data_IF_462491275958
#
_entry.id   IF_462491275958
#
_cell.length_a   1.000
_cell.length_b   1.000
_cell.length_c   1.000
_cell.angle_alpha   90.00
_cell.angle_beta   90.00
_cell.angle_gamma   90.00
#
_symmetry.space_group_name_H-M   'P 1'
#
loop_
_entity.id
_entity.type
_entity.pdbx_description
1 polymer ?
#
# COMPACT_ATOMS: atom_id res chain seq x y z
N UNK A 1 -14.41 -14.86 -8.06
CA UNK A 1 -13.20 -14.21 -7.34
C UNK A 1 -13.93 -13.24 -6.53
N UNK A 2 -13.49 -12.95 -4.99
CA UNK A 2 -14.03 -12.06 -3.93
C UNK A 2 -13.48 -11.51 -3.23
N UNK A 3 -14.02 -10.33 -2.60
CA UNK A 3 -13.40 -9.55 -1.63
C UNK A 3 -12.12 -8.44 -2.06
N UNK A 4 -11.45 -8.18 -1.72
CA UNK A 4 -10.16 -7.03 -1.72
C UNK A 4 -9.54 -7.87 -2.66
N UNK A 5 -8.80 -6.42 -3.53
CA UNK A 5 -7.67 -6.28 -4.47
C UNK A 5 -6.60 -5.53 -4.23
N UNK A 6 -5.59 -6.10 -4.56
CA UNK A 6 -4.07 -4.98 -4.06
C UNK A 6 -3.40 -5.30 -4.88
N UNK A 7 -2.24 -4.21 -5.06
CA UNK A 7 -1.30 -4.25 -5.79
C UNK A 7 0.20 -4.18 -4.86
N UNK A 8 0.98 -5.06 -5.63
CA UNK A 8 2.59 -5.06 -4.52
C UNK A 8 3.25 -5.73 -5.55
N UNK A 9 4.13 -5.98 -4.91
CA UNK A 9 6.15 -6.28 -5.79
C UNK A 9 6.15 -7.55 -5.58
N UNK A 10 6.66 -8.27 -6.49
CA UNK A 10 7.26 -9.71 -6.06
C UNK A 10 8.15 -9.82 -5.36
N UNK A 11 8.57 -10.14 -4.19
CA UNK A 11 9.85 -10.26 -3.90
C UNK A 11 11.05 -11.87 -4.09
N UNK A 12 9.96 -12.89 -3.83
CA UNK A 12 10.34 -13.73 -4.44
C UNK A 12 9.53 -15.28 -5.07
N UNK A 13 9.64 -15.74 -6.08
CA UNK A 13 9.41 -16.89 -6.65
C UNK A 13 10.13 -18.25 -6.82
N UNK A 14 10.30 -18.54 -5.46
CA UNK A 14 11.70 -19.58 -5.52
C UNK A 14 10.42 -20.89 -5.21
N UNK A 15 8.93 -20.66 -4.58
CA UNK A 15 7.89 -21.90 -4.44
C UNK A 15 7.35 -22.24 -5.63
N UNK A 16 7.74 -23.56 -6.05
CA UNK A 16 6.42 -23.84 -7.09
C UNK A 16 4.74 -23.53 -7.13
N UNK A 17 4.21 -22.80 -8.37
CA UNK A 17 3.00 -22.46 -8.27
C UNK A 17 2.81 -21.28 -7.23
N UNK A 18 3.49 -20.52 -6.21
CA UNK A 18 3.05 -19.50 -5.18
C UNK A 18 4.40 -18.66 -5.61
N UNK A 19 4.16 -17.45 -5.23
CA UNK A 19 4.87 -16.20 -4.98
C UNK A 19 4.85 -15.47 -3.87
N UNK A 20 5.93 -15.22 -3.90
CA UNK A 20 5.67 -13.89 -2.20
C UNK A 20 5.38 -13.06 -2.70
N UNK A 21 4.87 -12.04 -2.36
CA UNK A 21 4.23 -10.52 -2.93
C UNK A 21 4.58 -9.79 -1.21
N UNK A 22 5.10 -8.07 -1.58
CA UNK A 22 5.28 -7.63 -0.90
C UNK A 22 4.36 -6.53 -0.76
N UNK A 23 3.55 -5.95 0.17
CA UNK A 23 3.04 -4.45 0.04
C UNK A 23 3.75 -3.43 0.94
N UNK A 24 3.75 -2.61 0.92
CA UNK A 24 4.26 -1.47 1.43
C UNK A 24 3.14 -0.49 2.04
N UNK A 25 3.04 -0.21 3.13
CA UNK A 25 1.90 0.86 3.76
C UNK A 25 2.50 1.53 4.32
N UNK A 26 2.32 2.52 5.55
CA UNK A 26 2.28 3.45 5.74
C UNK A 26 1.70 4.09 7.17
N UNK A 27 1.70 3.52 8.20
CA UNK A 27 1.07 3.42 9.30
C UNK A 27 1.08 4.80 10.13
N UNK A 28 0.24 5.62 10.40
CA UNK A 28 0.01 6.66 11.13
C UNK A 28 0.36 6.74 12.71
N UNK A 29 1.30 6.91 13.61
CA UNK A 29 0.79 6.74 14.79
C UNK A 29 0.81 7.99 15.34
N UNK A 30 -0.60 7.67 15.76
CA UNK A 30 -1.80 9.04 16.65
C UNK A 30 -1.11 9.32 17.27
N UNK A 31 0.23 9.07 18.64
CA UNK A 31 0.48 9.12 19.43
C UNK A 31 2.01 10.45 19.64
N UNK A 32 2.40 9.95 18.32
CA UNK A 32 3.79 10.78 17.87
C UNK A 32 3.77 11.64 16.43
N UNK A 33 2.41 11.58 16.04
CA UNK A 33 2.26 12.47 15.04
C UNK A 33 2.91 12.00 13.47
N UNK A 34 3.57 10.55 13.68
CA UNK A 34 4.44 10.12 12.96
C UNK A 34 4.13 9.19 11.95
N UNK A 35 4.71 9.35 10.77
CA UNK A 35 4.28 7.77 9.94
C UNK A 35 5.15 6.36 9.87
N UNK A 36 4.86 5.78 9.74
CA UNK A 36 6.23 4.25 10.26
C UNK A 36 5.83 3.47 9.18
N UNK A 37 6.90 2.82 8.32
CA UNK A 37 6.57 1.90 7.18
C UNK A 37 6.79 0.70 7.52
N UNK A 38 5.27 -0.18 6.87
CA UNK A 38 4.85 -0.99 7.51
C UNK A 38 5.26 -1.92 6.50
N UNK A 39 5.46 -3.37 6.57
CA UNK A 39 5.66 -4.04 5.18
C UNK A 39 4.47 -5.76 5.07
N UNK A 40 3.99 -6.12 4.35
CA UNK A 40 3.43 -6.90 4.76
C UNK A 40 3.95 -7.67 3.66
N UNK A 41 3.88 -9.34 3.76
CA UNK A 41 4.28 -10.62 2.63
C UNK A 41 2.59 -11.15 2.40
N UNK A 42 2.44 -11.26 1.29
CA UNK A 42 1.51 -12.78 1.01
C UNK A 42 2.07 -13.58 0.35
N UNK A 43 1.78 -14.39 0.45
CA UNK A 43 1.72 -15.96 -0.28
C UNK A 43 0.66 -16.05 -1.07
N UNK A 44 1.10 -15.82 -2.67
CA UNK A 44 0.11 -15.79 -3.50
C UNK A 44 0.02 -17.09 -4.49
N UNK A 45 -1.00 -17.25 -4.97
CA UNK A 45 -0.89 -18.48 -5.83
C UNK A 45 -0.39 -17.81 -7.34
N UNK A 46 0.39 -18.23 -8.03
CA UNK A 46 0.56 -17.87 -9.69
C UNK A 46 0.12 -18.56 -10.44
N UNK A 47 -0.48 -18.65 -11.49
CA UNK A 47 -1.61 -19.19 -12.24
C UNK A 47 -0.14 -19.92 -13.17
N UNK A 48 -0.78 -20.50 -14.04
CA UNK A 48 0.82 -21.57 -15.16
C UNK A 48 0.51 -20.70 -15.98
N UNK A 49 -0.35 -19.39 -16.64
CA UNK A 49 -0.42 -18.99 -17.92
C UNK A 49 0.03 -17.48 -17.25
N UNK A 50 0.43 -17.35 -16.13
CA UNK A 50 1.12 -15.75 -15.51
C UNK A 50 2.76 -16.08 -15.26
N UNK A 51 3.22 -15.88 -16.36
CA UNK A 51 4.93 -16.20 -15.56
C UNK A 51 5.34 -15.04 -15.20
N UNK A 52 5.37 -14.98 -13.62
CA UNK A 52 5.68 -14.12 -12.49
C UNK A 52 7.23 -14.27 -12.51
N UNK A 53 7.74 -13.15 -12.52
CA UNK A 53 9.13 -12.97 -12.30
C UNK A 53 9.20 -12.18 -10.69
N UNK A 54 10.35 -12.43 -10.31
CA UNK A 54 11.29 -11.40 -9.52
C UNK A 54 10.98 -9.78 -9.60
N UNK A 55 10.56 -9.06 -8.97
CA UNK A 55 10.58 -7.12 -8.96
C UNK A 55 9.25 -7.03 -10.21
N UNK A 56 8.56 -7.96 -9.96
CA UNK A 56 7.20 -7.63 -11.16
C UNK A 56 6.31 -6.76 -10.24
N UNK A 57 5.70 -5.69 -10.46
CA UNK A 57 4.80 -5.49 -9.71
C UNK A 57 2.87 -6.15 -10.67
N UNK A 58 2.44 -6.52 -9.51
CA UNK A 58 1.53 -7.33 -9.62
C UNK A 58 0.04 -7.35 -8.56
N UNK A 59 -1.21 -7.26 -9.61
CA UNK A 59 -2.29 -7.33 -9.20
C UNK A 59 -2.88 -8.73 -8.57
N UNK A 60 -3.00 -8.39 -7.46
CA UNK A 60 -3.53 -9.34 -6.24
C UNK A 60 -4.84 -9.46 -5.94
N UNK A 61 -5.87 -10.55 -5.97
CA UNK A 61 -7.62 -10.53 -5.39
C UNK A 61 -7.34 -11.50 -4.41
N UNK A 62 -8.39 -11.55 -3.44
CA UNK A 62 -8.70 -12.21 -2.60
C UNK A 62 -9.67 -13.80 -3.13
N UNK A 63 -9.44 -15.02 -2.32
CA UNK A 63 -10.12 -16.27 -3.08
C UNK A 63 -10.44 -17.17 -2.33
N UNK A 64 -10.67 -18.22 -2.22
CA UNK A 64 -11.08 -19.23 -1.15
C UNK A 64 -9.87 -19.40 -1.03
N UNK A 65 -9.45 -20.12 0.33
CA UNK A 65 -8.17 -20.38 0.52
C UNK A 65 -7.87 -21.60 -0.37
N UNK A 66 -6.68 -21.72 -1.30
CA UNK A 66 -6.18 -22.66 -1.54
C UNK A 66 -5.41 -23.39 -0.49
N UNK A 67 -4.72 -22.89 0.23
CA UNK A 67 -3.81 -23.77 1.44
C UNK A 67 -3.19 -23.01 2.44
N UNK A 68 -3.12 -23.59 3.66
CA UNK A 68 -3.00 -22.92 4.79
C UNK A 68 -2.33 -21.51 5.14
N UNK A 69 -1.96 -20.77 3.73
CA UNK A 69 -0.81 -19.20 3.64
C UNK A 69 -1.26 -18.90 2.38
N UNK A 70 -1.78 -19.87 1.20
CA UNK A 70 -2.09 -19.41 0.44
C UNK A 70 -3.91 -18.96 -0.17
N UNK A 71 -4.38 -17.83 0.27
CA UNK A 71 -5.55 -17.38 0.42
C UNK A 71 -5.95 -16.29 -1.22
N UNK A 72 -4.81 -16.08 -1.77
CA UNK A 72 -4.50 -15.07 -3.07
C UNK A 72 -4.43 -15.33 -4.12
N UNK A 73 -4.77 -15.09 -5.22
CA UNK A 73 -4.47 -15.64 -6.27
C UNK A 73 -3.96 -13.69 -7.15
N UNK A 74 -2.60 -14.08 -8.23
CA UNK A 74 -2.59 -13.19 -9.23
C UNK A 74 -3.38 -12.93 -10.05
N UNK A 75 -3.30 -11.96 -10.92
CA UNK A 75 -4.88 -11.81 -11.76
C UNK A 75 -3.68 -10.96 -12.83
N UNK A 76 -3.07 -9.82 -12.63
CA UNK A 76 -2.77 -9.27 -13.66
C UNK A 76 -1.37 -8.51 -13.45
N UNK A 77 -0.13 -8.53 -14.21
CA UNK A 77 1.21 -8.40 -14.06
C UNK A 77 0.83 -6.71 -14.63
N UNK A 78 1.66 -5.87 -13.68
CA UNK A 78 0.67 -4.29 -14.00
C UNK A 78 2.10 -3.76 -15.00
N UNK A 79 3.46 -3.73 -13.92
CA UNK A 79 4.82 -3.57 -14.45
C UNK A 79 5.55 -4.81 -14.89
N UNK A 80 6.31 -4.99 -15.62
CA UNK A 80 7.01 -6.41 -16.27
C UNK A 80 8.61 -5.62 -15.75
N UNK A 81 9.35 -6.44 -14.81
CA UNK A 81 10.50 -6.34 -14.50
C UNK A 81 11.36 -6.69 -15.89
N UNK A 82 11.33 -5.53 -16.78
CA UNK A 82 12.41 -5.69 -17.81
C UNK A 82 13.64 -5.04 -17.18
N UNK A 83 14.98 -5.38 -17.37
CA UNK A 83 16.13 -5.06 -17.06
C UNK A 83 16.37 -3.29 -18.04
N UNK A 84 15.37 -3.41 -18.81
CA UNK A 84 15.58 -2.37 -19.70
C UNK A 84 15.19 -0.26 -19.49
N UNK A 85 14.34 -0.51 -18.31
CA UNK A 85 13.97 0.62 -17.42
C UNK A 85 15.22 1.27 -16.87
N UNK A 86 16.27 0.81 -16.73
CA UNK A 86 17.58 1.22 -15.66
C UNK A 86 18.71 2.86 -17.00
N UNK A 87 17.98 2.52 -18.20
CA UNK A 87 18.60 3.31 -19.31
C UNK A 87 18.18 4.28 -19.28
N UNK A 88 17.00 4.63 -18.89
CA UNK A 88 16.15 6.15 -18.73
C UNK A 88 16.27 6.63 -17.86
N UNK A 89 17.54 7.25 -17.31
CA UNK A 89 17.61 8.69 -16.69
C UNK A 89 17.18 9.73 -17.52
N UNK A 90 16.09 9.90 -16.96
CA UNK A 90 15.53 11.82 -17.30
C UNK A 90 16.90 12.46 -16.43
N UNK A 91 17.85 12.67 -17.01
CA UNK A 91 18.44 14.47 -17.04
C UNK A 91 17.69 15.01 -16.27
N UNK A 92 17.54 15.53 -15.56
CA UNK A 92 17.49 17.39 -14.45
C UNK A 92 16.83 17.51 -15.61
N UNK A 93 15.30 17.77 -14.55
CA UNK A 93 14.59 18.91 -14.04
C UNK A 93 14.80 19.30 -13.04
N UNK A 94 15.72 19.83 -11.95
CA UNK A 94 15.40 20.70 -10.71
C UNK A 94 14.39 21.69 -10.62
N UNK A 95 13.31 21.56 -10.78
CA UNK A 95 12.65 22.69 -10.51
C UNK A 95 11.79 22.55 -9.18
N UNK A 96 12.80 22.66 -8.32
CA UNK A 96 11.81 23.69 -7.26
C UNK A 96 10.63 23.35 -6.14
N UNK A 97 10.77 22.47 -5.22
CA UNK A 97 9.54 22.45 -4.15
C UNK A 97 10.09 24.09 -3.35
N UNK A 98 9.08 25.01 -3.42
CA UNK A 98 9.31 26.32 -2.50
C UNK A 98 8.88 25.75 -0.78
N UNK A 99 9.85 25.99 -0.25
CA UNK A 99 10.03 25.72 1.48
C UNK A 99 9.66 26.93 1.47
N UNK A 100 7.47 26.99 1.27
CA UNK A 100 7.11 28.05 2.31
C UNK A 100 6.40 27.41 3.28
N UNK A 101 6.38 27.01 4.56
CA UNK A 101 5.29 27.55 5.34
C UNK A 101 3.78 26.57 5.27
N UNK A 102 4.29 25.35 5.85
CA UNK A 102 3.09 24.90 7.50
C UNK A 102 4.14 24.04 8.26
N UNK A 103 4.17 24.85 9.27
CA UNK A 103 4.20 24.70 10.51
C UNK A 103 2.96 24.24 10.98
N UNK A 104 2.14 22.88 10.73
CA UNK A 104 1.57 22.61 11.80
C UNK A 104 1.45 22.71 13.28
N UNK A 105 0.80 24.00 13.40
CA UNK A 105 1.02 24.10 15.40
C UNK A 105 0.94 22.97 16.27
N UNK A 106 1.26 22.22 16.52
CA UNK A 106 1.56 20.69 17.63
C UNK A 106 0.67 22.10 18.93
N UNK A 107 -0.90 21.55 18.43
CA UNK A 107 -1.41 22.10 19.56
C UNK A 107 -1.03 21.64 21.50
N UNK A 108 -0.52 22.71 21.95
CA UNK A 108 -0.09 22.88 23.28
C UNK A 108 -1.24 22.72 24.01
N UNK A 109 -1.26 21.62 25.05
CA UNK A 109 -2.51 21.53 25.62
C UNK A 109 -3.16 22.57 26.55
N UNK A 110 -3.16 24.06 26.23
CA UNK A 110 -3.74 25.06 26.90
C UNK A 110 -5.13 25.56 26.32
N UNK A 111 -5.05 25.38 24.59
CA UNK A 111 -6.70 25.85 23.84
C UNK A 111 -7.45 24.52 23.68
N UNK A 112 -8.38 24.09 24.15
CA UNK A 112 -9.89 23.53 24.07
C UNK A 112 -10.81 23.39 25.16
N UNK A 113 -10.88 25.10 24.90
CA UNK A 113 -12.08 25.45 26.17
C UNK A 113 -12.33 26.65 24.76
N UNK A 114 -13.80 26.16 24.53
CA UNK A 114 -14.82 27.12 24.59
C UNK A 114 -14.77 27.12 22.49
N UNK A 115 -15.44 26.55 21.77
CA UNK A 115 -16.84 26.64 20.78
C UNK A 115 -17.83 25.31 21.06
N UNK A 116 -18.49 25.39 22.10
CA UNK A 116 -20.15 25.64 21.82
C UNK A 116 -20.68 24.77 20.50
N UNK A 117 -21.04 23.95 20.56
CA UNK A 117 -22.38 23.54 21.26
C UNK A 117 -23.28 23.52 20.18
N UNK A 118 -23.29 22.39 19.15
CA UNK A 118 -24.42 22.49 18.39
C UNK A 118 -24.84 20.58 18.83
N UNK A 119 -26.17 20.60 19.14
CA UNK A 119 -26.55 19.45 19.79
C UNK A 119 -27.56 18.51 18.42
N UNK A 120 -26.87 17.32 18.26
CA UNK A 120 -27.94 16.76 17.53
C UNK A 120 -29.67 17.04 17.88
N UNK A 121 -30.74 17.27 17.10
CA UNK A 121 -31.77 16.90 17.32
C UNK A 121 -32.32 15.04 17.68
N UNK A 122 -33.29 14.95 18.40
CA UNK A 122 -33.63 13.71 18.85
C UNK A 122 -34.70 13.48 17.78
N UNK A 123 -34.57 12.68 17.06
CA UNK A 123 -35.70 12.20 16.60
C UNK A 123 -36.44 11.15 17.62
N UNK A 124 -37.46 11.27 18.02
CA UNK A 124 -38.95 10.59 18.33
C UNK A 124 -39.96 10.11 17.46
N UNK A 125 -40.34 9.14 17.71
CA UNK A 125 -41.47 8.57 17.18
C UNK A 125 -41.43 8.44 15.07
#
# INVERSE_FOLDING_TARGET
MRGSVFDGEVVSSAMAKTVVVRRELEHADAKFERLRRVSRKYSVHSPPCLNVKMGDWVRIAECRPLSKTVSFVVIKVIEAATPEAALKLPTAKPEEIPVELSARPVKTKRERTRVEGEKAPATRD
#
